data_IF_544506453414
#
_entry.id   IF_544506453414
#
_cell.length_a   1.000
_cell.length_b   1.000
_cell.length_c   1.000
_cell.angle_alpha   90.00
_cell.angle_beta   90.00
_cell.angle_gamma   90.00
#
_symmetry.space_group_name_H-M   'P 1'
#
loop_
_entity.id
_entity.type
_entity.pdbx_description
1 polymer ?
#
# COMPACT_ATOMS: atom_id res chain seq x y z
N UNK A 1 -46.22 45.99 15.83
CA UNK A 1 -47.27 44.68 15.29
C UNK A 1 -46.00 43.58 15.90
N UNK A 2 -46.59 42.58 17.24
CA UNK A 2 -46.21 41.59 18.03
C UNK A 2 -46.18 40.38 17.71
N UNK A 3 -45.13 39.37 16.87
CA UNK A 3 -45.58 38.06 16.59
C UNK A 3 -46.33 36.99 17.44
N UNK A 4 -46.95 36.60 16.51
CA UNK A 4 -47.68 35.41 18.01
C UNK A 4 -46.74 34.59 19.15
N UNK A 5 -47.08 33.84 20.26
CA UNK A 5 -46.29 33.31 20.87
C UNK A 5 -45.64 31.95 19.73
N UNK A 6 -45.15 31.20 19.90
CA UNK A 6 -44.70 29.81 19.62
C UNK A 6 -45.39 28.98 20.58
N UNK A 7 -45.96 27.94 19.80
CA UNK A 7 -46.43 26.55 20.60
C UNK A 7 -45.60 25.75 21.49
N UNK A 8 -46.22 25.49 22.43
CA UNK A 8 -45.62 24.60 23.59
C UNK A 8 -44.61 23.34 23.04
N UNK A 9 -43.99 23.03 23.55
CA UNK A 9 -42.76 21.95 22.66
C UNK A 9 -43.27 21.05 23.75
N UNK A 10 -43.16 19.68 23.31
CA UNK A 10 -43.57 18.67 23.73
C UNK A 10 -42.77 18.78 24.38
N UNK A 11 -43.09 17.87 26.06
CA UNK A 11 -42.15 17.57 27.06
C UNK A 11 -41.71 15.84 27.08
N UNK A 12 -40.69 15.59 26.43
CA UNK A 12 -40.26 14.25 26.51
C UNK A 12 -40.38 13.21 28.08
N UNK A 13 -40.90 12.54 28.60
CA UNK A 13 -41.34 12.21 29.68
C UNK A 13 -39.75 11.56 29.91
N UNK A 14 -39.69 11.99 31.62
CA UNK A 14 -38.18 11.38 32.39
C UNK A 14 -38.45 9.86 31.96
N UNK A 15 -37.15 9.19 31.52
CA UNK A 15 -36.81 7.98 31.68
C UNK A 15 -35.86 7.72 31.69
N UNK A 16 -35.41 7.21 33.32
CA UNK A 16 -33.60 7.26 32.95
C UNK A 16 -33.17 6.07 32.09
N UNK A 17 -32.05 7.09 31.75
CA UNK A 17 -31.63 5.72 30.38
C UNK A 17 -31.05 4.79 30.97
N UNK A 18 -31.48 3.66 31.10
CA UNK A 18 -30.56 1.90 31.14
C UNK A 18 -29.14 2.68 30.62
N UNK A 19 -28.13 1.45 30.72
CA UNK A 19 -27.12 1.58 30.18
C UNK A 19 -27.13 1.39 29.17
N UNK A 20 -26.58 1.80 27.47
CA UNK A 20 -26.81 1.55 26.14
C UNK A 20 -25.20 0.54 26.53
N UNK A 21 -25.99 -0.92 25.97
CA UNK A 21 -25.15 -1.92 26.43
C UNK A 21 -24.14 -1.54 24.78
N UNK A 22 -23.09 -1.32 25.17
CA UNK A 22 -21.96 -0.83 24.01
C UNK A 22 -21.84 -2.73 23.61
N UNK A 23 -21.99 -2.55 22.06
CA UNK A 23 -21.41 -3.74 21.24
C UNK A 23 -19.54 -3.98 21.60
N UNK A 24 -19.55 -4.74 21.09
CA UNK A 24 -18.39 -5.71 20.70
C UNK A 24 -17.48 -4.54 20.42
N UNK A 25 -16.34 -3.64 20.84
CA UNK A 25 -15.63 -2.78 20.03
C UNK A 25 -14.88 -3.79 18.92
N UNK A 26 -14.82 -3.13 17.63
CA UNK A 26 -14.59 -3.63 16.61
C UNK A 26 -12.99 -4.13 16.79
N UNK A 27 -13.42 -5.15 16.38
CA UNK A 27 -11.80 -6.18 16.71
C UNK A 27 -10.71 -5.76 15.98
N UNK A 28 -9.88 -4.68 16.08
CA UNK A 28 -8.59 -4.90 15.32
C UNK A 28 -7.50 -5.88 14.84
N UNK A 29 -7.87 -6.09 13.54
CA UNK A 29 -7.30 -7.09 12.49
C UNK A 29 -5.72 -7.17 11.89
N UNK A 30 -5.45 -8.28 11.94
CA UNK A 30 -3.93 -8.06 12.05
C UNK A 30 -3.75 -7.27 10.42
N UNK A 31 -4.32 -7.29 9.47
CA UNK A 31 -4.26 -6.08 8.36
C UNK A 31 -4.04 -4.37 8.94
N UNK A 32 -4.77 -4.25 9.74
CA UNK A 32 -4.96 -2.77 10.42
C UNK A 32 -3.91 -2.62 10.99
N UNK A 33 -2.91 -3.34 11.80
CA UNK A 33 -1.44 -3.33 12.63
C UNK A 33 -0.85 -3.38 11.21
N UNK A 34 -0.70 -4.29 10.07
CA UNK A 34 0.60 -4.18 9.06
C UNK A 34 0.31 -2.90 8.72
N UNK A 35 -1.00 -2.06 8.50
CA UNK A 35 -0.79 -0.95 7.23
C UNK A 35 -0.71 -0.05 8.52
N UNK A 36 -1.08 0.13 9.37
CA UNK A 36 -0.36 1.44 10.61
C UNK A 36 1.34 1.08 10.83
N UNK A 37 1.92 0.06 10.75
CA UNK A 37 3.12 -0.17 10.91
C UNK A 37 3.81 0.31 9.41
N UNK A 38 3.59 0.00 8.05
CA UNK A 38 3.97 0.45 6.87
C UNK A 38 3.78 1.94 6.89
N UNK A 39 2.63 2.80 7.52
CA UNK A 39 2.49 3.95 7.81
C UNK A 39 3.78 4.74 8.58
N UNK A 40 4.13 4.15 9.75
CA UNK A 40 5.20 4.64 10.61
C UNK A 40 6.50 3.58 9.77
N UNK A 41 6.60 2.71 9.52
CA UNK A 41 8.13 2.63 8.20
C UNK A 41 7.97 3.70 7.58
N UNK A 42 6.86 4.35 6.92
CA UNK A 42 7.07 5.04 5.40
C UNK A 42 8.09 6.70 6.51
N UNK A 43 7.09 7.42 7.34
CA UNK A 43 7.03 7.98 8.51
C UNK A 43 9.08 8.16 9.00
N UNK A 44 9.22 7.36 9.45
CA UNK A 44 10.59 7.23 10.29
C UNK A 44 11.50 5.91 10.09
N UNK A 45 11.30 5.37 9.06
CA UNK A 45 11.70 3.38 9.15
C UNK A 45 11.77 2.88 10.41
N UNK A 46 12.31 1.79 10.07
CA UNK A 46 12.36 0.76 10.99
C UNK A 46 12.07 1.16 12.24
N UNK A 47 12.66 2.15 13.09
CA UNK A 47 12.88 2.84 14.23
C UNK A 47 11.44 2.80 14.64
N UNK A 48 10.54 3.65 13.70
CA UNK A 48 9.44 3.88 13.88
C UNK A 48 8.09 2.87 14.32
N UNK A 49 8.45 2.04 13.80
CA UNK A 49 7.47 0.91 14.15
C UNK A 49 7.89 0.47 15.38
N UNK A 50 7.17 1.34 16.32
CA UNK A 50 7.29 0.49 17.84
C UNK A 50 5.60 0.31 18.25
N UNK A 51 5.31 -0.88 18.66
CA UNK A 51 3.82 -1.25 19.32
C UNK A 51 3.72 -0.29 20.32
N UNK A 52 4.06 0.60 20.89
CA UNK A 52 3.74 1.78 21.74
C UNK A 52 2.75 2.69 20.60
N UNK A 53 3.69 3.21 19.63
CA UNK A 53 3.14 4.09 18.40
C UNK A 53 1.89 3.15 17.77
N UNK A 54 2.06 1.99 17.42
CA UNK A 54 0.87 1.48 16.77
C UNK A 54 -0.32 1.22 17.88
N UNK A 55 -0.31 0.69 18.98
CA UNK A 55 -1.44 0.88 19.57
C UNK A 55 -2.51 2.13 19.69
N UNK A 56 -1.18 3.29 20.03
CA UNK A 56 -2.05 4.55 20.22
C UNK A 56 -2.69 5.07 19.10
N UNK A 57 -2.06 4.65 17.80
CA UNK A 57 -2.54 5.08 16.34
C UNK A 57 -3.65 4.32 16.28
N UNK A 58 -4.02 3.16 16.80
CA UNK A 58 -4.79 2.03 16.54
C UNK A 58 -6.36 2.51 17.44
N UNK A 59 -5.97 2.82 18.74
CA UNK A 59 -6.77 2.96 20.02
C UNK A 59 -7.18 2.18 20.64
N UNK A 60 -5.84 1.53 20.79
CA UNK A 60 -5.85 -0.23 21.19
C UNK A 60 -4.53 0.27 22.60
N UNK A 61 -4.62 -1.47 23.24
CA UNK A 61 -3.56 -1.20 24.85
C UNK A 61 -2.62 -1.95 23.76
N UNK A 62 -1.08 -2.51 24.25
CA UNK A 62 -0.08 -3.22 23.75
C UNK A 62 -0.50 -4.59 23.88
N UNK A 63 -1.33 -4.68 25.05
CA UNK A 63 -2.33 -6.01 25.60
C UNK A 63 -3.02 -6.31 24.25
N UNK A 64 -3.29 -5.64 23.58
CA UNK A 64 -4.39 -6.06 22.22
C UNK A 64 -3.38 -6.32 21.25
N UNK A 65 -2.08 -6.10 21.28
CA UNK A 65 -1.37 -6.71 19.81
C UNK A 65 -0.39 -7.90 20.47
N UNK A 66 -0.10 -8.35 21.90
CA UNK A 66 0.58 -9.56 22.49
C UNK A 66 -0.51 -10.17 22.16
N UNK A 67 -2.28 -10.17 22.44
CA UNK A 67 -2.70 -10.93 22.12
C UNK A 67 -2.80 -11.76 20.90
N UNK A 68 -2.24 -11.11 19.78
CA UNK A 68 -2.00 -11.44 18.69
C UNK A 68 -0.73 -11.83 17.80
N UNK A 69 -0.35 -11.18 18.36
CA UNK A 69 1.32 -11.30 17.80
C UNK A 69 2.27 -11.71 19.07
N UNK A 70 2.81 -12.82 19.20
CA UNK A 70 3.64 -12.49 20.18
C UNK A 70 5.35 -12.15 20.64
N UNK A 71 5.77 -11.57 19.16
CA UNK A 71 7.04 -10.53 19.32
C UNK A 71 6.84 -9.57 18.48
N UNK A 72 7.39 -8.86 18.96
CA UNK A 72 7.88 -7.59 17.72
C UNK A 72 8.12 -8.63 16.31
N UNK A 73 9.04 -9.55 16.33
CA UNK A 73 9.91 -9.70 15.38
C UNK A 73 9.29 -11.01 14.37
N UNK A 74 7.91 -11.55 14.76
CA UNK A 74 7.08 -12.28 14.52
C UNK A 74 6.06 -11.37 13.69
N UNK A 75 6.04 -10.04 14.27
CA UNK A 75 4.97 -8.90 13.80
C UNK A 75 5.52 -8.84 12.72
N UNK A 76 7.25 -8.22 12.58
CA UNK A 76 7.70 -7.40 10.92
C UNK A 76 8.01 -8.84 10.36
N UNK A 77 8.31 -10.27 10.30
CA UNK A 77 7.97 -11.20 9.64
C UNK A 77 6.65 -11.11 8.77
N UNK A 78 5.40 -11.12 9.89
CA UNK A 78 3.88 -11.02 9.11
C UNK A 78 3.52 -10.00 7.94
N UNK A 79 4.48 -8.70 8.69
CA UNK A 79 4.21 -7.25 8.02
C UNK A 79 4.93 -7.46 6.40
N UNK A 80 6.04 -7.67 7.00
CA UNK A 80 6.85 -8.07 5.55
C UNK A 80 5.75 -8.90 4.25
N UNK A 81 5.40 -9.89 4.50
CA UNK A 81 4.70 -11.16 4.14
C UNK A 81 3.54 -10.20 3.61
N UNK A 82 2.36 -9.59 4.86
CA UNK A 82 1.59 -8.85 3.33
C UNK A 82 1.54 -7.75 2.81
N UNK A 83 2.87 -6.92 2.88
CA UNK A 83 3.48 -5.98 1.76
C UNK A 83 4.16 -6.48 0.69
N UNK A 84 4.74 -7.96 0.50
CA UNK A 84 4.98 -8.46 -0.70
C UNK A 84 3.97 -9.16 -1.15
N UNK A 85 2.35 -9.16 -0.35
CA UNK A 85 1.53 -10.36 -0.73
C UNK A 85 0.60 -9.00 -1.48
N UNK A 86 0.65 -7.88 -0.94
CA UNK A 86 0.03 -6.86 -1.50
C UNK A 86 0.42 -5.63 -2.34
N UNK A 87 1.50 -5.59 -2.49
CA UNK A 87 2.13 -5.08 -3.71
C UNK A 87 2.95 -5.46 -4.82
N UNK A 88 2.82 -7.01 -4.73
CA UNK A 88 3.37 -7.90 -5.73
C UNK A 88 2.57 -8.71 -7.09
N UNK A 89 2.42 -9.56 -5.56
CA UNK A 89 1.53 -10.49 -5.94
C UNK A 89 0.17 -10.65 -6.27
N UNK A 90 -0.86 -9.87 -5.36
CA UNK A 90 -1.90 -9.84 -5.54
C UNK A 90 -2.08 -8.57 -6.61
N UNK A 91 -1.27 -7.67 -6.65
CA UNK A 91 -1.32 -6.57 -7.75
C UNK A 91 -1.18 -7.17 -9.40
N UNK A 92 0.07 -8.25 -9.48
CA UNK A 92 0.25 -9.19 -10.85
C UNK A 92 -1.32 -9.80 -10.94
N UNK A 93 -2.00 -10.65 -10.00
CA UNK A 93 -3.02 -11.68 -9.81
C UNK A 93 -4.13 -10.71 -10.25
N UNK A 94 -3.93 -9.24 -10.11
CA UNK A 94 -4.83 -8.76 -10.46
C UNK A 94 -5.11 -8.09 -11.82
N UNK A 95 -3.55 -7.60 -11.98
CA UNK A 95 -3.63 -7.16 -13.64
C UNK A 95 -3.83 -8.50 -14.64
N UNK A 96 -3.29 -9.32 -14.23
CA UNK A 96 -3.65 -10.43 -14.82
C UNK A 96 -4.76 -11.14 -15.02
N UNK A 97 -5.37 -10.93 -14.24
CA UNK A 97 -7.02 -11.31 -14.24
C UNK A 97 -7.72 -10.62 -15.60
N UNK A 98 -7.22 -9.12 -15.75
CA UNK A 98 -7.79 -8.15 -16.93
C UNK A 98 -8.49 -8.69 -18.05
N UNK A 99 -9.01 -9.18 -18.34
CA UNK A 99 -9.60 -9.28 -19.85
C UNK A 99 -9.42 -7.84 -20.83
N UNK A 100 -8.09 -7.95 -20.62
CA UNK A 100 -7.60 -7.11 -21.68
C UNK A 100 -5.90 -7.45 -22.59
N UNK A 101 -5.83 -6.80 -22.66
CA UNK A 101 -4.58 -7.00 -23.61
C UNK A 101 -3.07 -6.37 -22.96
N UNK A 102 -1.99 -6.60 -23.03
CA UNK A 102 -0.38 -6.15 -22.41
C UNK A 102 -0.75 -5.14 -22.36
N UNK A 103 -0.55 -3.98 -23.68
CA UNK A 103 -0.60 -2.41 -23.44
C UNK A 103 -1.62 -1.92 -22.13
N UNK A 104 -2.94 -2.44 -22.33
CA UNK A 104 -4.02 -2.19 -20.96
C UNK A 104 -3.57 -2.40 -19.71
N UNK A 105 -2.53 -3.91 -19.31
CA UNK A 105 -2.19 -4.17 -18.02
C UNK A 105 -0.89 -3.00 -18.26
N UNK A 106 -0.01 -3.01 -18.43
CA UNK A 106 1.12 -2.04 -18.53
C UNK A 106 0.74 -0.69 -18.32
N UNK A 107 -0.47 -0.26 -18.77
CA UNK A 107 -0.81 1.30 -18.95
C UNK A 107 -1.52 1.48 -17.54
N UNK A 108 -2.17 0.19 -16.94
CA UNK A 108 -2.87 0.41 -16.13
C UNK A 108 -1.51 0.37 -14.71
N UNK A 109 -0.95 -0.58 -15.19
CA UNK A 109 0.11 -0.42 -13.95
C UNK A 109 1.08 0.48 -13.70
N UNK A 110 1.03 1.36 -14.79
CA UNK A 110 1.97 2.94 -14.80
C UNK A 110 0.85 3.79 -14.21
N UNK A 111 -0.62 3.81 -14.44
CA UNK A 111 -1.60 4.49 -13.59
C UNK A 111 -1.41 4.13 -12.17
N UNK A 112 -1.29 3.11 -11.60
CA UNK A 112 -1.25 2.46 -9.98
C UNK A 112 0.38 2.96 -10.00
N UNK A 113 1.16 3.17 -10.31
CA UNK A 113 2.21 3.78 -10.10
C UNK A 113 2.55 4.94 -9.68
N UNK A 114 1.48 5.64 -10.64
CA UNK A 114 1.49 6.71 -10.21
C UNK A 114 0.72 7.68 -9.21
N UNK A 115 -0.38 7.09 -9.07
CA UNK A 115 -1.45 7.27 -7.85
C UNK A 115 -0.45 6.64 -6.37
N UNK A 116 0.50 5.68 -6.31
CA UNK A 116 1.16 5.32 -5.03
C UNK A 116 2.59 6.53 -4.80
N UNK A 117 2.27 7.44 -5.69
CA UNK A 117 3.36 8.28 -5.69
C UNK A 117 2.61 9.53 -4.44
N UNK A 118 1.33 9.62 -5.35
CA UNK A 118 0.71 10.62 -4.06
C UNK A 118 0.62 10.25 -3.05
N UNK A 119 0.56 9.37 -2.55
CA UNK A 119 0.64 8.33 -1.25
C UNK A 119 1.68 7.88 -0.12
N UNK A 120 1.16 7.30 0.86
CA UNK A 120 1.99 6.24 1.79
C UNK A 120 3.18 5.47 0.52
N UNK A 121 2.46 4.61 -0.10
CA UNK A 121 2.86 3.81 -1.14
C UNK A 121 4.34 3.51 -1.90
N UNK A 122 4.51 5.18 -1.81
CA UNK A 122 6.34 5.23 -2.75
C UNK A 122 7.09 5.51 -1.21
N UNK A 123 6.82 5.70 0.03
CA UNK A 123 7.58 5.92 0.73
C UNK A 123 7.90 4.60 1.57
N UNK A 124 6.79 3.95 1.58
CA UNK A 124 6.73 2.32 1.86
C UNK A 124 7.87 1.86 1.23
N UNK A 125 8.02 1.76 -0.10
CA UNK A 125 8.82 0.97 -0.66
C UNK A 125 10.51 1.29 -0.69
N UNK A 126 10.32 3.04 -0.40
CA UNK A 126 11.78 3.57 -0.12
C UNK A 126 12.29 3.11 1.47
N UNK A 127 11.59 2.86 2.24
CA UNK A 127 11.91 2.98 3.40
C UNK A 127 11.73 1.29 3.39
N UNK A 128 11.59 0.47 3.13
CA UNK A 128 11.58 -0.85 2.66
C UNK A 128 13.16 -0.92 2.67
N UNK A 129 13.73 -0.60 1.18
CA UNK A 129 14.83 -0.40 0.63
C UNK A 129 15.83 -0.48 1.69
N UNK A 130 15.78 1.22 2.22
CA UNK A 130 16.41 1.51 3.03
C UNK A 130 16.49 0.44 4.29
N UNK A 131 15.60 -0.17 5.23
CA UNK A 131 15.69 -1.19 5.61
C UNK A 131 16.53 -2.52 5.60
N UNK A 132 16.52 -2.94 4.17
CA UNK A 132 16.71 -4.18 3.65
C UNK A 132 18.82 -3.46 3.55
N UNK A 133 18.79 -2.49 4.46
CA UNK A 133 20.35 -2.42 3.82
C UNK A 133 21.05 -3.01 4.86
N UNK A 134 20.54 -3.18 6.18
CA UNK A 134 20.66 -4.06 7.55
C UNK A 134 19.91 -5.09 8.14
N UNK A 135 18.72 -5.17 7.08
CA UNK A 135 17.61 -6.37 7.92
C UNK A 135 17.74 -7.40 6.98
N UNK A 136 17.94 -8.72 7.14
CA UNK A 136 18.28 -9.68 6.06
C UNK A 136 16.39 -10.29 5.51
N UNK A 137 15.74 -10.06 6.67
CA UNK A 137 14.00 -10.41 6.19
C UNK A 137 13.60 -9.14 5.22
N UNK A 138 13.89 -7.89 5.22
CA UNK A 138 13.94 -6.96 4.62
C UNK A 138 14.23 -7.23 2.97
N UNK A 139 15.52 -7.64 3.43
CA UNK A 139 16.49 -7.90 2.07
C UNK A 139 15.79 -8.96 1.29
N UNK A 140 15.58 -10.02 2.20
CA UNK A 140 14.86 -11.66 1.43
C UNK A 140 13.92 -11.25 0.37
N UNK A 141 12.81 -10.50 1.27
CA UNK A 141 11.31 -10.00 0.68
C UNK A 141 11.66 -9.31 -0.70
N UNK A 142 12.50 -8.22 -0.48
CA UNK A 142 12.89 -6.83 -2.24
C UNK A 142 13.15 -8.36 -3.01
N UNK A 143 14.07 -8.75 -2.36
CA UNK A 143 14.78 -9.46 -3.64
C UNK A 143 13.75 -10.98 -4.20
N UNK A 144 13.02 -10.88 -3.73
CA UNK A 144 11.90 -11.71 -4.44
C UNK A 144 10.82 -10.79 -5.02
N UNK A 145 10.37 -9.61 -4.43
CA UNK A 145 9.85 -8.56 -4.90
C UNK A 145 9.97 -8.27 -6.52
N UNK A 146 11.74 -7.72 -6.47
CA UNK A 146 12.27 -7.29 -7.48
C UNK A 146 12.38 -8.35 -8.87
N UNK A 147 12.30 -9.75 -8.11
CA UNK A 147 12.66 -10.51 -9.00
C UNK A 147 11.07 -10.83 -10.16
N UNK A 148 10.02 -11.02 -8.90
CA UNK A 148 8.74 -10.99 -9.92
C UNK A 148 8.08 -9.90 -10.49
N UNK A 149 8.64 -8.82 -10.23
CA UNK A 149 8.75 -7.66 -11.09
C UNK A 149 8.78 -7.78 -12.28
N UNK A 150 10.48 -7.90 -12.39
CA UNK A 150 10.78 -8.09 -13.47
C UNK A 150 10.18 -8.97 -14.47
N UNK A 151 9.91 -9.98 -14.17
CA UNK A 151 9.67 -11.56 -14.53
C UNK A 151 8.11 -10.93 -15.37
N UNK A 152 7.28 -10.24 -14.66
CA UNK A 152 6.24 -10.03 -14.64
C UNK A 152 6.37 -9.17 -16.14
N UNK A 153 7.16 -7.96 -16.20
CA UNK A 153 7.06 -6.52 -17.18
C UNK A 153 7.98 -7.52 -18.17
N UNK A 154 8.73 -8.49 -18.05
CA UNK A 154 9.04 -9.26 -19.39
C UNK A 154 8.01 -10.15 -19.67
N UNK A 155 7.19 -10.69 -19.07
CA UNK A 155 6.11 -11.48 -20.13
C UNK A 155 5.18 -10.23 -20.61
N UNK A 156 4.60 -9.51 -20.30
CA UNK A 156 4.11 -8.28 -20.63
C UNK A 156 4.80 -7.72 -21.98
N UNK A 157 6.17 -7.47 -22.11
CA UNK A 157 6.76 -7.02 -23.18
C UNK A 157 6.42 -8.22 -24.28
N UNK A 158 6.69 -9.05 -23.88
CA UNK A 158 7.14 -10.44 -24.94
C UNK A 158 5.09 -10.90 -25.47
N UNK A 159 4.29 -10.29 -24.44
CA UNK A 159 3.16 -10.32 -25.35
C UNK A 159 2.95 -8.92 -25.76
N UNK A 160 3.29 -8.29 -26.01
CA UNK A 160 3.23 -6.91 -26.76
C UNK A 160 4.01 -6.83 -27.82
N UNK A 161 4.36 -8.21 -28.31
CA UNK A 161 5.13 -8.55 -29.94
C UNK A 161 6.91 -7.49 -29.41
N UNK A 162 7.12 -7.36 -28.20
CA UNK A 162 8.63 -6.99 -28.50
C UNK A 162 9.80 -7.78 -28.50
N UNK A 163 11.00 -7.77 -29.57
CA UNK A 163 11.53 -8.89 -29.92
C UNK A 163 12.68 -9.16 -28.44
N UNK A 164 12.32 -10.52 -28.65
CA UNK A 164 13.41 -11.46 -27.42
C UNK A 164 14.55 -11.14 -26.85
N UNK A 165 15.04 -10.63 -27.60
CA UNK A 165 16.51 -9.96 -27.28
C UNK A 165 16.24 -8.63 -26.26
N UNK A 166 15.53 -7.73 -26.98
CA UNK A 166 15.59 -6.77 -25.76
C UNK A 166 13.94 -6.55 -24.69
N UNK A 167 13.52 -7.79 -24.62
CA UNK A 167 12.77 -7.77 -23.38
C UNK A 167 13.32 -7.93 -22.32
N UNK A 168 14.37 -8.65 -22.01
CA UNK A 168 14.64 -8.20 -20.49
C UNK A 168 15.67 -6.67 -19.99
N UNK A 169 16.23 -5.78 -21.02
CA UNK A 169 16.73 -4.67 -21.05
C UNK A 169 15.86 -3.90 -21.01
N UNK A 170 14.42 -4.02 -21.91
CA UNK A 170 13.22 -2.97 -21.70
C UNK A 170 12.59 -3.30 -20.30
N UNK A 171 12.74 -5.10 -19.65
CA UNK A 171 11.90 -4.83 -18.34
C UNK A 171 12.57 -3.87 -17.31
N UNK A 172 13.97 -4.34 -17.29
CA UNK A 172 14.56 -3.45 -16.35
C UNK A 172 14.54 -2.22 -16.34
N UNK A 173 14.43 -1.41 -17.68
CA UNK A 173 14.32 0.00 -17.70
C UNK A 173 12.93 0.84 -17.61
N UNK A 174 12.00 -0.13 -17.47
CA UNK A 174 10.33 -0.13 -16.89
C UNK A 174 10.47 0.07 -15.41
N UNK A 175 10.98 -1.30 -14.76
CA UNK A 175 11.07 -1.56 -13.61
C UNK A 175 11.73 -0.56 -12.65
N UNK A 176 13.13 -0.11 -13.23
CA UNK A 176 13.77 1.16 -13.14
C UNK A 176 13.39 2.51 -13.01
N UNK A 177 12.75 3.11 -14.23
CA UNK A 177 11.67 3.80 -14.55
C UNK A 177 10.49 3.81 -13.23
N UNK A 178 9.75 3.07 -13.36
CA UNK A 178 9.08 3.15 -11.83
C UNK A 178 9.24 3.76 -10.98
N UNK A 179 10.24 2.14 -9.93
CA UNK A 179 10.62 2.96 -8.81
C UNK A 179 11.70 4.58 -9.08
N UNK A 180 12.19 5.11 -9.62
CA UNK A 180 13.02 6.59 -9.62
C UNK A 180 11.84 7.17 -10.20
N UNK A 181 10.88 7.31 -11.14
CA UNK A 181 9.49 8.09 -11.29
C UNK A 181 8.70 8.60 -9.87
N UNK A 182 8.73 7.21 -8.72
CA UNK A 182 7.91 7.76 -7.45
C UNK A 182 8.90 8.40 -6.48
N UNK A 183 10.16 9.24 -7.35
CA UNK A 183 10.93 9.25 -6.16
C UNK A 183 11.51 10.90 -6.76
N UNK A 184 11.30 10.92 -8.12
CA UNK A 184 11.29 12.32 -8.73
C UNK A 184 10.01 12.94 -8.02
N UNK A 185 10.14 14.57 -8.28
CA UNK A 185 9.52 15.47 -7.46
C UNK A 185 8.91 16.13 -8.91
N UNK A 186 7.72 16.89 -8.73
CA UNK A 186 7.30 17.77 -9.82
C UNK A 186 6.32 17.05 -10.88
N UNK A 187 5.79 18.05 -11.68
CA UNK A 187 4.28 16.99 -12.45
C UNK A 187 5.23 17.46 -14.59
N UNK A 188 5.54 15.85 -14.81
CA UNK A 188 5.87 15.76 -16.02
C UNK A 188 5.15 14.80 -16.95
N UNK A 189 3.97 15.08 -16.84
CA UNK A 189 3.00 14.27 -17.23
C UNK A 189 2.80 14.18 -18.84
N UNK A 190 3.55 14.97 -19.92
CA UNK A 190 4.00 14.90 -21.01
C UNK A 190 4.90 13.84 -21.04
N UNK A 191 5.96 14.12 -20.51
CA UNK A 191 7.54 13.17 -20.60
C UNK A 191 7.26 12.05 -19.57
N UNK A 192 6.37 11.35 -19.12
CA UNK A 192 6.16 9.96 -18.70
C UNK A 192 5.36 9.71 -19.55
N UNK A 193 4.45 10.06 -20.37
CA UNK A 193 3.30 9.51 -21.12
C UNK A 193 4.38 9.31 -22.81
N UNK A 194 5.52 10.22 -23.51
CA UNK A 194 6.43 9.54 -24.00
C UNK A 194 7.13 8.44 -23.35
N UNK A 195 7.41 8.66 -22.38
CA UNK A 195 8.78 7.46 -21.56
C UNK A 195 7.63 5.87 -21.55
N UNK A 196 6.85 6.01 -21.26
CA UNK A 196 5.74 4.82 -21.17
C UNK A 196 5.71 4.35 -22.90
N UNK A 197 4.88 5.47 -24.08
CA UNK A 197 5.11 4.50 -25.49
C UNK A 197 6.19 3.83 -25.28
N UNK A 198 8.02 5.05 -25.23
CA UNK A 198 8.69 4.44 -25.68
C UNK A 198 9.03 3.19 -25.21
N UNK A 199 8.71 2.86 -23.78
CA UNK A 199 9.12 1.81 -23.03
C UNK A 199 8.45 0.49 -23.11
N UNK A 200 7.15 0.68 -23.97
CA UNK A 200 5.78 -0.17 -24.07
C UNK A 200 6.25 -0.62 -25.85
N UNK A 201 6.51 -0.01 -26.58
CA UNK A 201 6.35 0.11 -27.85
C UNK A 201 6.75 -1.49 -28.72
N UNK A 202 6.27 -2.12 -29.77
CA UNK A 202 6.68 -2.95 -29.85
C UNK A 202 8.04 -3.15 -30.71
#
# INVERSE_FOLDING_TARGET
MSLPPLPPQPVLPGAASAPVKRGPKPKVTAERWFIAALEQLALGGIDAVRIEVLAEQLGVTKGMFYARFDTREVFLDAMVDYWRQRTTTGLIAELSAMDSGPEDRLARLFAISRLDRTQTGAWVEVAMRSWALTDKRAKRALEEIDRHRLAYFESLLTANGVPKEQVPARAFMIYSYVIGDTLLSGDRAVIRSVCQTFLTAP
#
